data_IF_708291475553
#
_entry.id   IF_708291475553
#
_cell.length_a   1.000
_cell.length_b   1.000
_cell.length_c   1.000
_cell.angle_alpha   90.00
_cell.angle_beta   90.00
_cell.angle_gamma   90.00
#
_symmetry.space_group_name_H-M   'P 1'
#
loop_
_entity.id
_entity.type
_entity.pdbx_description
1 polymer ?
#
# COMPACT_ATOMS: atom_id res chain seq x y z
N UNK A 1 -3.76 2.95 57.70
CA UNK A 1 -3.10 1.97 57.09
C UNK A 1 -2.70 1.89 55.48
N UNK A 2 -2.06 2.12 54.86
CA UNK A 2 -1.40 2.82 53.87
C UNK A 2 -1.65 1.92 52.69
N UNK A 3 -2.81 1.67 51.82
CA UNK A 3 -2.45 0.84 50.36
C UNK A 3 -1.52 0.30 49.66
N UNK A 4 -0.51 -0.19 50.18
CA UNK A 4 0.30 -0.70 49.30
C UNK A 4 0.07 -1.24 48.11
N UNK A 5 -0.12 -0.71 47.08
CA UNK A 5 0.13 -0.40 45.53
C UNK A 5 0.46 -1.86 45.13
N UNK A 6 0.27 -3.11 45.49
CA UNK A 6 0.76 -3.91 44.78
C UNK A 6 1.76 -3.67 43.35
N UNK A 7 2.59 -3.78 43.26
CA UNK A 7 3.64 -3.54 42.20
C UNK A 7 3.56 -4.66 41.28
N UNK A 8 2.34 -5.45 40.86
CA UNK A 8 2.02 -6.56 39.87
C UNK A 8 2.29 -5.93 38.54
N UNK A 9 2.68 -7.28 37.93
CA UNK A 9 2.91 -6.73 36.40
C UNK A 9 1.17 -6.11 35.78
N UNK A 10 1.67 -5.44 34.74
CA UNK A 10 0.46 -4.70 34.16
C UNK A 10 -0.52 -5.63 33.43
N UNK A 11 -1.89 -5.84 34.09
CA UNK A 11 -2.79 -6.91 33.98
C UNK A 11 -3.19 -7.09 32.50
N UNK A 12 -3.69 -8.35 32.28
CA UNK A 12 -3.83 -8.60 30.73
C UNK A 12 -4.97 -7.77 30.17
N UNK A 13 -5.83 -7.24 30.80
CA UNK A 13 -7.44 -7.28 30.50
C UNK A 13 -7.55 -5.48 30.65
N UNK A 14 -6.64 -4.62 31.24
CA UNK A 14 -6.54 -3.33 31.37
C UNK A 14 -6.81 -2.58 29.83
N UNK A 15 -7.90 -1.98 29.81
CA UNK A 15 -8.01 -1.35 28.25
C UNK A 15 -7.37 0.05 28.42
N UNK A 16 -6.67 -0.22 26.84
CA UNK A 16 -5.76 0.99 26.44
C UNK A 16 -6.51 1.67 25.65
N UNK A 17 -6.10 3.33 25.60
CA UNK A 17 -6.50 4.38 25.18
C UNK A 17 -5.50 4.73 24.10
N UNK A 18 -5.89 4.54 22.85
CA UNK A 18 -4.35 5.17 22.03
C UNK A 18 -5.17 6.15 21.06
N UNK A 19 -4.51 7.65 21.09
CA UNK A 19 -4.40 8.01 20.06
C UNK A 19 -3.86 8.16 18.56
N UNK A 20 -4.89 7.85 17.80
CA UNK A 20 -3.83 7.43 16.13
C UNK A 20 -3.85 8.89 15.44
N UNK A 21 -2.77 9.16 14.74
CA UNK A 21 -2.69 10.42 13.80
C UNK A 21 -1.92 9.51 12.84
N UNK A 22 -1.80 10.79 11.72
CA UNK A 22 -1.42 10.01 10.38
C UNK A 22 0.31 9.88 9.86
N UNK A 23 1.29 10.67 10.67
CA UNK A 23 2.03 10.34 11.39
C UNK A 23 2.62 9.14 12.31
N UNK A 24 1.83 8.81 12.48
CA UNK A 24 1.89 7.12 12.88
C UNK A 24 1.61 6.12 12.38
N UNK A 25 0.70 6.51 11.82
CA UNK A 25 0.34 5.56 10.45
C UNK A 25 1.29 5.50 9.52
N UNK A 26 1.88 6.71 9.34
CA UNK A 26 3.46 6.77 7.77
C UNK A 26 4.62 5.69 9.21
N UNK A 27 4.78 6.39 10.00
CA UNK A 27 5.94 5.30 10.65
C UNK A 27 5.54 3.72 10.64
N UNK A 28 3.87 3.36 11.41
CA UNK A 28 4.27 2.33 11.09
C UNK A 28 3.94 1.10 9.77
N UNK A 29 3.21 1.96 9.07
CA UNK A 29 3.11 1.37 7.98
C UNK A 29 3.86 1.45 6.70
N UNK A 30 4.06 2.89 6.37
CA UNK A 30 4.89 3.30 5.05
C UNK A 30 6.78 3.67 5.15
N UNK A 31 7.10 2.82 6.34
CA UNK A 31 8.48 3.59 6.45
C UNK A 31 9.65 3.35 5.78
N UNK A 32 8.81 2.49 4.23
CA UNK A 32 9.97 1.91 3.38
C UNK A 32 9.47 2.70 2.41
N UNK A 33 8.59 3.54 2.40
CA UNK A 33 7.76 3.75 1.22
C UNK A 33 8.48 5.10 0.62
N UNK A 34 9.27 5.58 -0.73
CA UNK A 34 10.00 6.58 -1.13
C UNK A 34 9.58 7.54 -0.61
N UNK A 35 8.11 8.07 -0.91
CA UNK A 35 7.25 8.94 -1.00
C UNK A 35 5.98 8.81 0.22
N UNK A 36 5.51 9.87 1.43
CA UNK A 36 4.48 9.57 1.83
C UNK A 36 4.36 11.09 2.14
N UNK A 37 2.55 11.55 1.95
CA UNK A 37 1.85 12.60 2.06
C UNK A 37 0.63 12.70 2.86
N UNK A 38 -0.34 13.65 3.17
CA UNK A 38 -1.60 13.22 4.03
C UNK A 38 -2.30 14.08 2.52
N UNK A 39 -3.36 14.12 2.77
CA UNK A 39 -4.76 14.68 1.85
C UNK A 39 -6.14 14.79 1.95
N UNK A 40 -6.90 15.34 0.97
CA UNK A 40 -8.34 15.29 1.96
C UNK A 40 -9.12 14.50 0.70
N UNK A 41 -8.25 14.27 -0.65
CA UNK A 41 -8.76 13.78 -1.81
C UNK A 41 -7.37 12.31 -2.42
N UNK A 42 -7.77 11.83 -3.16
CA UNK A 42 -7.12 10.78 -4.11
C UNK A 42 -5.81 11.58 -4.99
N UNK A 43 -5.02 11.27 -4.70
CA UNK A 43 -3.68 11.69 -5.58
C UNK A 43 -3.48 10.67 -7.26
N UNK A 44 -4.10 9.45 -6.90
CA UNK A 44 -4.09 8.55 -8.12
C UNK A 44 -5.04 9.46 -9.32
N UNK A 45 -4.68 9.32 -10.72
CA UNK A 45 -5.13 9.30 -11.78
C UNK A 45 -5.76 7.97 -12.23
N UNK A 46 -6.80 7.72 -12.49
CA UNK A 46 -7.51 6.22 -12.06
C UNK A 46 -7.09 5.64 -13.83
N UNK A 47 -6.17 6.27 -14.99
CA UNK A 47 -6.42 6.41 -16.08
C UNK A 47 -4.97 5.48 -16.36
N UNK A 48 -4.17 6.16 -15.22
CA UNK A 48 -2.84 5.63 -15.59
C UNK A 48 -2.95 4.01 -14.57
N UNK A 49 -3.69 4.01 -14.17
CA UNK A 49 -3.82 1.94 -12.79
C UNK A 49 -3.75 0.94 -13.66
N UNK A 50 -2.96 0.05 -13.56
CA UNK A 50 -2.21 -1.37 -14.32
C UNK A 50 -3.32 -2.13 -13.16
N UNK A 51 -3.27 -2.15 -11.90
CA UNK A 51 -3.95 -3.12 -10.92
C UNK A 51 -4.34 -1.93 -9.55
N UNK A 52 -5.67 -2.64 -9.16
CA UNK A 52 -6.14 -1.98 -8.19
C UNK A 52 -7.30 -2.43 -6.83
N UNK A 53 -6.66 -2.84 -5.77
CA UNK A 53 -7.18 -3.73 -4.52
C UNK A 53 -7.84 -2.67 -3.79
N UNK A 54 -8.91 -2.65 -3.37
CA UNK A 54 -9.52 -2.11 -2.47
C UNK A 54 -10.53 -2.51 -1.36
N UNK A 55 -9.96 -2.21 0.42
CA UNK A 55 -10.71 -2.71 1.11
C UNK A 55 -11.23 -1.82 1.38
N UNK A 56 -12.98 -2.09 1.89
CA UNK A 56 -13.54 -0.63 2.42
C UNK A 56 -14.46 -1.58 3.72
N UNK A 57 -14.84 -0.79 4.90
CA UNK A 57 -15.45 -0.65 6.26
C UNK A 57 -16.71 -1.31 5.77
N UNK A 58 -17.72 -1.38 6.82
CA UNK A 58 -19.22 -2.04 6.63
C UNK A 58 -19.73 -0.11 6.68
N UNK A 59 -19.06 0.66 7.20
CA UNK A 59 -19.49 1.92 7.37
C UNK A 59 -19.11 2.60 5.89
N UNK A 60 -19.90 3.76 5.22
CA UNK A 60 -19.43 4.50 4.11
C UNK A 60 -18.67 5.41 4.53
N UNK A 61 -16.52 5.21 4.75
CA UNK A 61 -15.94 6.31 4.74
C UNK A 61 -14.30 5.77 4.95
N UNK A 62 -14.60 4.57 5.11
CA UNK A 62 -12.41 4.44 5.06
C UNK A 62 -12.70 3.07 4.53
N UNK A 63 -11.67 3.52 4.02
CA UNK A 63 -10.43 2.30 2.55
C UNK A 63 -9.29 2.43 3.62
N UNK A 64 -8.70 1.05 2.70
CA UNK A 64 -7.34 1.13 2.44
C UNK A 64 -6.85 0.46 0.81
N UNK A 65 -6.64 0.90 0.06
CA UNK A 65 -6.64 1.42 -1.50
C UNK A 65 -4.88 0.71 -1.70
N UNK A 66 -4.52 0.01 -2.58
CA UNK A 66 -3.13 -0.21 -3.07
C UNK A 66 -3.54 -0.65 -4.41
N UNK A 67 -2.73 0.25 -5.39
CA UNK A 67 -2.92 0.54 -6.79
C UNK A 67 -1.07 0.42 -7.29
N UNK A 68 -1.39 -0.14 -8.31
CA UNK A 68 0.18 -0.07 -9.54
C UNK A 68 -0.79 0.79 -10.51
N UNK A 69 0.73 1.96 -10.69
CA UNK A 69 0.38 2.77 -11.77
C UNK A 69 1.58 2.72 -12.61
N UNK A 70 1.89 3.18 -13.66
CA UNK A 70 2.63 3.83 -14.05
C UNK A 70 2.42 5.41 -14.73
N UNK A 71 3.44 6.10 -14.95
CA UNK A 71 3.02 7.59 -14.87
C UNK A 71 4.31 7.82 -15.49
N UNK A 72 4.28 8.87 -16.43
CA UNK A 72 5.69 9.95 -16.74
C UNK A 72 5.50 11.14 -15.94
N UNK A 73 6.33 11.97 -15.24
CA UNK A 73 6.51 13.14 -15.24
C UNK A 73 6.82 14.32 -16.06
N UNK A 74 5.79 14.95 -15.89
CA UNK A 74 6.07 16.80 -17.37
C UNK A 74 7.36 17.18 -17.02
N UNK A 75 8.04 17.04 -16.22
CA UNK A 75 9.46 17.73 -15.79
C UNK A 75 10.46 16.78 -16.89
N UNK A 76 9.97 15.67 -16.61
CA UNK A 76 10.47 14.41 -16.95
C UNK A 76 9.79 12.93 -17.93
N UNK A 77 9.62 13.92 -19.67
CA UNK A 77 8.75 12.93 -20.06
C UNK A 77 9.15 11.73 -20.79
N UNK A 78 10.77 11.48 -20.81
CA UNK A 78 11.33 10.68 -21.45
C UNK A 78 11.66 9.40 -19.86
N UNK A 79 11.07 9.71 -18.95
CA UNK A 79 11.20 8.69 -18.03
C UNK A 79 9.48 7.74 -17.15
N UNK A 80 9.44 6.59 -17.66
CA UNK A 80 8.41 6.29 -16.99
C UNK A 80 8.47 5.77 -15.53
N UNK A 81 7.81 6.18 -14.47
CA UNK A 81 7.29 5.49 -13.67
C UNK A 81 6.57 4.33 -12.99
N UNK A 82 7.21 3.99 -12.61
CA UNK A 82 6.33 2.36 -12.04
C UNK A 82 6.22 2.58 -10.35
N UNK A 83 4.59 2.84 -9.83
CA UNK A 83 5.11 3.39 -8.64
C UNK A 83 3.54 1.95 -7.88
N UNK A 84 4.09 2.07 -6.56
CA UNK A 84 2.53 0.87 -5.87
C UNK A 84 2.43 2.12 -4.65
N UNK A 85 0.96 2.18 -5.37
CA UNK A 85 0.59 3.69 -4.24
C UNK A 85 -0.54 2.78 -3.31
N UNK A 86 0.23 3.04 -1.77
CA UNK A 86 -0.94 2.88 -0.95
C UNK A 86 -1.92 3.92 -0.01
N UNK A 87 -3.13 3.78 -0.29
CA UNK A 87 -3.82 4.51 0.29
C UNK A 87 -4.85 4.12 1.69
N UNK A 88 -4.82 4.80 2.62
CA UNK A 88 -5.54 4.56 3.71
C UNK A 88 -6.18 5.75 4.18
N UNK A 89 -7.45 5.69 3.82
CA UNK A 89 -8.54 6.68 4.22
C UNK A 89 -9.12 6.31 5.93
N UNK A 90 -9.03 7.15 7.03
CA UNK A 90 -9.35 7.09 7.75
C UNK A 90 -10.55 8.53 8.29
N UNK A 91 -11.53 8.47 8.07
CA UNK A 91 -12.83 9.44 8.47
C UNK A 91 -12.09 10.60 6.84
N UNK A 92 -11.99 11.77 7.36
CA UNK A 92 -11.76 12.64 6.36
C UNK A 92 -10.33 12.35 5.73
N UNK A 93 -9.50 12.11 6.57
CA UNK A 93 -7.56 12.04 6.34
C UNK A 93 -7.63 10.67 5.54
N UNK A 94 -6.67 11.17 4.65
CA UNK A 94 -6.23 10.39 3.40
C UNK A 94 -4.90 10.33 3.90
N UNK A 95 -4.10 9.35 4.58
CA UNK A 95 -2.64 8.57 4.27
C UNK A 95 -2.13 8.31 3.24
N UNK A 96 -1.22 9.05 2.25
CA UNK A 96 -1.23 8.07 1.03
C UNK A 96 0.89 7.54 1.24
N UNK A 97 1.18 6.45 0.92
CA UNK A 97 2.65 6.24 1.06
C UNK A 97 3.13 5.03 -0.93
N UNK A 98 4.03 5.90 -0.99
CA UNK A 98 4.63 5.80 -2.65
C UNK A 98 5.79 4.64 -2.57
N UNK A 99 5.52 3.73 -3.49
CA UNK A 99 6.61 3.26 -3.70
C UNK A 99 7.20 2.85 -4.99
N UNK A 100 7.19 4.43 -5.46
CA UNK A 100 7.98 4.56 -6.78
C UNK A 100 9.92 4.26 -7.22
N UNK A 101 10.00 4.03 -8.44
CA UNK A 101 11.26 3.78 -8.52
C UNK A 101 11.04 4.06 -10.44
N UNK A 102 11.98 4.23 -11.07
CA UNK A 102 12.47 4.44 -12.62
C UNK A 102 11.48 3.56 -13.51
N UNK A 103 10.43 2.50 -14.43
CA UNK A 103 9.95 1.26 -14.78
C UNK A 103 11.51 0.59 -15.66
N UNK A 104 12.04 1.26 -16.30
CA UNK A 104 13.98 0.73 -16.60
C UNK A 104 14.64 0.33 -15.31
N UNK A 105 14.05 0.39 -14.14
CA UNK A 105 15.16 -0.82 -13.23
C UNK A 105 15.07 -1.99 -12.73
N UNK A 106 16.42 -2.36 -12.25
CA UNK A 106 16.34 -3.51 -12.40
C UNK A 106 15.23 -4.24 -11.87
N UNK A 107 14.44 -5.82 -12.43
CA UNK A 107 13.35 -6.17 -11.81
C UNK A 107 13.34 -6.75 -10.25
N UNK A 108 14.70 -6.74 -9.54
CA UNK A 108 15.20 -7.12 -8.16
C UNK A 108 14.45 -5.81 -7.03
N UNK A 109 14.29 -4.89 -7.85
CA UNK A 109 13.31 -3.66 -7.78
C UNK A 109 11.84 -3.55 -7.77
N UNK A 110 11.64 -4.14 -8.46
CA UNK A 110 10.53 -4.13 -8.71
C UNK A 110 9.45 -5.33 -7.91
N UNK A 111 10.30 -6.52 -7.32
CA UNK A 111 9.85 -7.32 -6.61
C UNK A 111 10.20 -6.90 -4.98
N UNK A 112 10.92 -6.01 -4.28
CA UNK A 112 11.40 -5.63 -3.06
C UNK A 112 9.83 -4.79 -3.05
N UNK A 113 9.71 -3.37 -3.81
CA UNK A 113 8.76 -2.32 -3.86
C UNK A 113 7.20 -3.44 -3.65
N UNK A 114 6.99 -3.79 -4.45
CA UNK A 114 5.91 -4.59 -4.70
C UNK A 114 5.45 -5.20 -3.39
N UNK A 115 6.30 -5.74 -2.69
CA UNK A 115 6.23 -7.14 -1.63
C UNK A 115 6.32 -5.78 -0.30
N UNK A 116 6.86 -4.45 -0.37
CA UNK A 116 6.79 -3.81 0.70
C UNK A 116 5.46 -2.63 0.77
N UNK A 117 5.02 -2.31 -0.33
CA UNK A 117 3.81 -2.36 -0.89
C UNK A 117 2.51 -3.21 -0.27
N UNK A 118 2.11 -4.12 -0.43
CA UNK A 118 1.78 -5.26 -0.14
C UNK A 118 1.63 -5.84 1.41
N UNK A 119 2.93 -5.72 1.90
CA UNK A 119 2.68 -5.84 3.22
C UNK A 119 2.37 -4.62 4.61
N UNK A 120 2.86 -3.24 3.43
CA UNK A 120 1.79 -2.41 4.26
C UNK A 120 0.57 -2.42 4.15
N UNK A 121 -0.06 -2.62 2.97
CA UNK A 121 -1.62 -3.01 2.47
C UNK A 121 -1.84 -3.91 3.20
N UNK A 122 -1.48 -4.64 3.76
CA UNK A 122 -2.37 -6.36 4.36
C UNK A 122 -2.25 -5.47 6.02
N UNK A 123 -1.49 -5.33 6.03
CA UNK A 123 -1.11 -4.51 8.09
C UNK A 123 -2.59 -3.41 7.86
N UNK A 124 -2.36 -2.42 6.99
CA UNK A 124 -3.17 -1.24 6.66
C UNK A 124 -5.23 -1.78 6.97
N UNK A 125 -5.28 -3.12 6.24
CA UNK A 125 -6.43 -3.80 6.48
C UNK A 125 -6.74 -4.39 7.95
N UNK A 126 -6.05 -4.30 8.23
CA UNK A 126 -6.33 -4.43 10.18
C UNK A 126 -7.08 -3.74 10.18
N UNK A 127 -6.29 -2.36 10.34
CA UNK A 127 -7.32 -1.17 11.13
C UNK A 127 -8.38 -0.70 10.48
N UNK A 128 -9.27 -1.68 9.37
CA UNK A 128 -11.15 -1.52 9.00
C UNK A 128 -10.98 -2.99 9.57
N UNK A 129 -10.84 -3.88 10.29
CA UNK A 129 -11.22 -4.66 10.60
C UNK A 129 -11.43 -5.64 9.34
N UNK A 130 -10.18 -5.58 8.33
CA UNK A 130 -10.42 -6.46 7.39
C UNK A 130 -9.09 -7.58 7.61
N UNK A 131 -9.29 -9.24 6.53
CA UNK A 131 -7.98 -9.87 6.78
C UNK A 131 -7.40 -9.62 5.33
N UNK A 132 -6.29 -9.69 5.14
CA UNK A 132 -6.04 -9.93 3.34
C UNK A 132 -5.32 -11.56 3.77
N UNK A 133 -5.39 -12.50 2.49
CA UNK A 133 -5.01 -13.54 2.78
C UNK A 133 -4.18 -13.77 0.85
N UNK A 134 -3.52 -14.02 1.05
CA UNK A 134 -2.42 -14.54 -0.29
C UNK A 134 -3.16 -15.91 -0.60
N UNK A 135 -3.21 -15.78 -2.45
CA UNK A 135 -3.37 -16.99 -3.12
C UNK A 135 -2.77 -17.49 -4.11
N UNK A 136 -2.68 -18.68 -4.44
CA UNK A 136 -1.79 -18.72 -5.57
C UNK A 136 -2.55 -18.88 -6.72
N UNK A 137 -1.40 -18.25 -7.87
CA UNK A 137 -2.15 -18.18 -9.20
C UNK A 137 -1.32 -19.23 -9.86
N UNK A 138 -1.84 -19.60 -11.21
CA UNK A 138 -0.79 -19.91 -11.99
C UNK A 138 -0.74 -18.69 -13.48
N UNK A 139 0.20 -18.38 -13.91
CA UNK A 139 0.24 -17.75 -14.98
C UNK A 139 1.00 -18.61 -16.27
N UNK A 140 -0.06 -17.61 -16.95
CA UNK A 140 -0.51 -19.18 -18.34
C UNK A 140 1.10 -17.90 -19.41
N UNK A 141 1.93 -19.00 -19.67
CA UNK A 141 2.93 -18.78 -20.94
C UNK A 141 2.29 -17.44 -22.01
N UNK A 142 2.74 -15.82 -22.28
CA UNK A 142 2.92 -15.33 -22.85
C UNK A 142 3.60 -15.69 -23.78
N UNK A 143 2.70 -16.52 -24.96
CA UNK A 143 3.48 -17.23 -26.53
C UNK A 143 2.99 -15.66 -27.13
N UNK A 144 4.66 -15.37 -27.16
CA UNK A 144 5.64 -14.64 -28.42
C UNK A 144 5.32 -14.72 -29.58
N UNK A 145 4.68 -13.85 -30.75
CA UNK A 145 4.15 -14.09 -31.70
C UNK A 145 5.69 -14.53 -32.80
N UNK A 146 5.98 -15.89 -32.68
CA UNK A 146 7.37 -16.01 -33.18
C UNK A 146 6.73 -15.61 -35.08
N UNK A 147 7.55 -14.93 -35.53
CA UNK A 147 7.33 -14.33 -36.94
C UNK A 147 7.35 -15.88 -37.84
N UNK A 148 6.05 -15.93 -38.02
CA UNK A 148 5.65 -17.14 -39.13
C UNK A 148 6.98 -16.60 -40.30
N UNK A 149 7.87 -17.45 -40.96
CA UNK A 149 8.97 -17.74 -41.79
C UNK A 149 7.98 -17.53 -43.09
N UNK A 150 7.74 -16.55 -44.06
CA UNK A 150 7.20 -16.72 -45.05
C UNK A 150 8.02 -17.26 -46.18
N UNK A 151 7.94 -18.50 -46.48
CA UNK A 151 7.93 -19.31 -47.70
C UNK A 151 7.69 -18.64 -48.98
N UNK A 152 8.59 -18.32 -49.70
CA UNK A 152 9.19 -17.51 -50.73
C UNK A 152 8.49 -18.87 -52.32
#
# INVERSE_FOLDING_TARGET
MTLDRDTGEPDWDTPLSLTLTPGLLIHALMSTASAVHTGWSSCIDDTLVLTNQVAMDDQAGHYVRLVEQEFVEDEQPDMVWHDWTLEVRIGSVLTTGHWQFPATSHPSEWDWNAREAERAFERACVLIGRRVRRGIQVEEPILEDMPRARRH
#
